data_IF_831723869607
#
_entry.id   IF_831723869607
#
_cell.length_a   1.000
_cell.length_b   1.000
_cell.length_c   1.000
_cell.angle_alpha   90.00
_cell.angle_beta   90.00
_cell.angle_gamma   90.00
#
_symmetry.space_group_name_H-M   'P 1'
#
loop_
_entity.id
_entity.type
_entity.pdbx_description
1 polymer ?
#
# COMPACT_ATOMS: atom_id res chain seq x y z
N UNK A 1 -7.42 -7.33 -31.02
CA UNK A 1 -6.73 -6.65 -29.88
C UNK A 1 -6.79 -5.60 -29.54
N UNK A 2 -7.45 -5.18 -28.54
CA UNK A 2 -7.53 -3.43 -28.34
C UNK A 2 -6.22 -2.78 -27.97
N UNK A 3 -5.12 -2.70 -29.08
CA UNK A 3 -3.81 -1.38 -29.08
C UNK A 3 -4.18 -0.52 -28.04
N UNK A 4 -4.86 0.16 -27.55
CA UNK A 4 -5.01 1.13 -26.69
C UNK A 4 -4.91 0.36 -24.93
N UNK A 5 -5.71 -0.61 -24.95
CA UNK A 5 -5.49 -1.08 -24.21
C UNK A 5 -3.94 -2.04 -23.36
N UNK A 6 -3.30 -2.29 -24.25
CA UNK A 6 -2.11 -2.80 -23.95
C UNK A 6 -1.08 -1.64 -24.03
N UNK A 7 -1.35 -0.66 -25.01
CA UNK A 7 -0.84 0.55 -24.66
C UNK A 7 -0.89 1.05 -23.38
N UNK A 8 -2.23 1.04 -22.56
CA UNK A 8 -1.97 1.34 -21.28
C UNK A 8 -1.38 0.68 -20.27
N UNK A 9 -1.10 -0.77 -20.44
CA UNK A 9 -0.29 -1.52 -19.52
C UNK A 9 1.27 -1.26 -19.83
N UNK A 10 1.96 -1.11 -21.21
CA UNK A 10 3.07 -0.42 -21.51
C UNK A 10 3.21 0.89 -21.06
N UNK A 11 2.36 2.35 -21.52
CA UNK A 11 2.71 3.14 -20.98
C UNK A 11 2.54 3.44 -19.30
N UNK A 12 1.94 2.77 -18.70
CA UNK A 12 1.83 2.57 -17.47
C UNK A 12 2.96 1.72 -16.63
N UNK A 13 3.62 1.16 -17.03
CA UNK A 13 4.79 0.45 -16.64
C UNK A 13 6.17 1.26 -17.09
N UNK A 14 6.56 2.11 -17.48
CA UNK A 14 7.65 3.16 -18.16
C UNK A 14 7.43 4.14 -17.15
N UNK A 15 6.49 4.74 -16.49
CA UNK A 15 6.28 6.26 -16.18
C UNK A 15 6.21 6.22 -14.79
N UNK A 16 6.83 6.91 -14.04
CA UNK A 16 7.09 6.83 -12.51
C UNK A 16 6.08 7.13 -11.65
N UNK A 17 5.93 6.98 -10.46
CA UNK A 17 4.22 6.54 -9.78
C UNK A 17 3.50 8.14 -9.20
N UNK A 18 3.72 9.10 -9.66
CA UNK A 18 3.11 10.22 -9.27
C UNK A 18 2.65 10.85 -10.66
N UNK A 19 1.13 11.15 -10.34
CA UNK A 19 0.49 12.14 -11.06
C UNK A 19 0.06 11.51 -12.30
N UNK A 20 -1.22 10.72 -12.37
CA UNK A 20 -2.48 10.62 -13.53
C UNK A 20 -2.50 9.37 -13.66
N UNK A 21 -3.05 7.93 -12.90
CA UNK A 21 -3.96 6.84 -13.39
C UNK A 21 -4.39 7.52 -14.62
N UNK A 22 -3.91 7.02 -15.51
CA UNK A 22 -4.34 7.29 -17.29
C UNK A 22 -6.08 6.27 -16.58
N UNK A 23 -6.93 6.92 -16.84
CA UNK A 23 -8.37 5.81 -16.95
C UNK A 23 -9.01 6.11 -18.71
N UNK A 24 -9.17 4.61 -18.64
CA UNK A 24 -9.82 4.41 -19.98
C UNK A 24 -11.15 3.97 -19.74
N UNK A 25 -11.67 5.33 -20.42
CA UNK A 25 -13.38 5.27 -20.51
C UNK A 25 -13.44 5.24 -21.72
N UNK A 26 -14.79 4.12 -21.90
CA UNK A 26 -15.35 3.56 -22.74
C UNK A 26 -17.35 4.15 -22.64
N UNK A 27 -17.88 4.48 -23.65
CA UNK A 27 -18.97 5.29 -23.50
C UNK A 27 -19.89 5.33 -24.83
N UNK A 28 -21.11 4.52 -25.01
CA UNK A 28 -22.09 4.64 -25.42
C UNK A 28 -23.68 3.73 -25.17
N UNK A 29 -24.40 4.21 -26.07
CA UNK A 29 -25.91 4.10 -25.71
C UNK A 29 -25.98 2.18 -25.52
N UNK A 30 -26.86 2.52 -24.36
CA UNK A 30 -27.53 0.83 -24.00
C UNK A 30 -28.08 0.36 -24.92
N UNK A 31 -27.97 -0.98 -25.54
CA UNK A 31 -29.14 -2.02 -26.28
C UNK A 31 -30.33 -2.59 -25.51
N UNK A 32 -30.04 -2.61 -24.40
CA UNK A 32 -31.83 -3.15 -23.72
C UNK A 32 -32.18 -2.32 -23.00
N UNK A 33 -31.67 -1.09 -22.85
CA UNK A 33 -32.49 0.35 -22.11
C UNK A 33 -32.64 1.41 -23.20
N UNK A 34 -33.61 1.89 -23.61
CA UNK A 34 -33.98 3.00 -24.59
C UNK A 34 -33.47 4.43 -22.98
N UNK A 35 -32.70 4.85 -24.40
CA UNK A 35 -32.60 6.84 -23.71
C UNK A 35 -31.76 6.15 -22.77
N UNK A 36 -30.58 5.61 -22.58
CA UNK A 36 -30.04 5.24 -21.52
C UNK A 36 -28.11 5.26 -22.34
N UNK A 37 -27.32 5.81 -21.19
CA UNK A 37 -26.03 5.87 -21.62
C UNK A 37 -25.21 4.88 -20.65
N UNK A 38 -24.25 4.19 -21.81
CA UNK A 38 -24.08 2.94 -20.51
C UNK A 38 -22.14 3.69 -20.48
N UNK A 39 -21.50 4.18 -19.27
CA UNK A 39 -19.50 4.27 -18.99
C UNK A 39 -19.50 3.18 -18.75
N UNK A 40 -17.99 2.71 -19.49
CA UNK A 40 -17.31 1.68 -18.40
C UNK A 40 -15.69 2.18 -18.62
N UNK A 41 -15.63 2.40 -17.06
CA UNK A 41 -14.13 2.91 -16.26
C UNK A 41 -13.24 1.52 -16.24
N UNK A 42 -12.14 1.72 -17.43
CA UNK A 42 -11.00 0.80 -16.55
C UNK A 42 -10.11 1.11 -15.54
N UNK A 43 -9.58 0.70 -14.84
CA UNK A 43 -8.59 1.29 -14.04
C UNK A 43 -7.84 0.04 -14.00
N UNK A 44 -6.25 0.33 -13.53
CA UNK A 44 -4.92 -0.73 -12.95
C UNK A 44 -4.69 -0.29 -12.21
N UNK A 45 -4.09 -1.69 -11.47
CA UNK A 45 -3.79 -1.28 -9.89
C UNK A 45 -2.73 -2.55 -9.58
N UNK A 46 -2.02 -2.81 -8.84
CA UNK A 46 -1.25 -3.33 -8.66
C UNK A 46 -2.02 -4.92 -7.96
N UNK A 47 -1.66 -6.39 -7.82
CA UNK A 47 -2.11 -7.37 -7.31
C UNK A 47 -1.25 -8.11 -6.80
N UNK A 48 0.12 -7.76 -6.33
CA UNK A 48 0.95 -8.71 -5.76
C UNK A 48 0.57 -8.84 -4.20
N UNK A 49 -0.29 -8.09 -3.89
CA UNK A 49 -0.98 -7.91 -2.32
C UNK A 49 -2.49 -8.79 -2.32
N UNK A 50 -2.91 -8.72 -3.42
CA UNK A 50 -4.26 -9.36 -3.38
C UNK A 50 -4.68 -11.12 -3.21
N UNK A 51 -3.00 -11.81 -3.81
CA UNK A 51 -3.24 -12.99 -3.97
C UNK A 51 -2.07 -13.95 -3.87
N UNK A 52 -1.70 -14.87 -3.75
CA UNK A 52 -0.43 -15.87 -3.70
C UNK A 52 -0.11 -15.74 -5.70
N UNK A 53 1.43 -15.17 -5.79
CA UNK A 53 0.94 -15.83 -7.45
C UNK A 53 2.76 -15.86 -7.29
N UNK A 54 3.37 -16.66 -8.49
CA UNK A 54 4.86 -16.69 -9.22
C UNK A 54 5.61 -15.32 -8.69
N UNK A 55 6.82 -16.11 -8.05
CA UNK A 55 8.09 -15.11 -7.87
C UNK A 55 8.37 -14.42 -9.10
N UNK A 56 8.15 -15.16 -10.13
CA UNK A 56 8.92 -14.40 -11.74
C UNK A 56 7.39 -13.76 -12.56
N UNK A 57 6.64 -13.65 -11.45
CA UNK A 57 5.22 -12.77 -12.18
C UNK A 57 5.24 -11.47 -11.20
N UNK A 58 4.93 -9.90 -11.93
CA UNK A 58 4.32 -8.89 -11.31
C UNK A 58 2.83 -8.38 -11.82
N UNK A 59 2.24 -9.23 -10.76
CA UNK A 59 0.68 -9.18 -10.94
C UNK A 59 0.25 -7.85 -10.91
N UNK A 60 -1.10 -7.75 -12.04
CA UNK A 60 -1.85 -6.68 -11.77
C UNK A 60 -3.59 -6.56 -12.38
N UNK A 61 -4.40 -6.65 -11.38
CA UNK A 61 -5.92 -6.40 -11.41
C UNK A 61 -6.32 -5.19 -12.75
N UNK A 62 -6.62 -5.59 -13.74
CA UNK A 62 -7.85 -4.44 -14.30
C UNK A 62 -9.28 -4.75 -14.08
N UNK A 63 -9.62 -3.58 -13.34
CA UNK A 63 -11.11 -3.38 -13.08
C UNK A 63 -12.05 -2.59 -14.28
N UNK A 64 -12.91 -3.21 -14.52
CA UNK A 64 -13.82 -2.49 -15.11
C UNK A 64 -15.10 -2.08 -14.49
N UNK A 65 -15.29 -0.72 -14.72
CA UNK A 65 -16.52 -0.42 -13.68
C UNK A 65 -17.95 0.16 -14.47
N UNK A 66 -18.92 -0.83 -14.57
CA UNK A 66 -20.16 -0.30 -15.69
C UNK A 66 -20.84 0.59 -15.00
N UNK A 67 -21.04 1.59 -15.28
CA UNK A 67 -22.52 2.55 -15.27
C UNK A 67 -23.58 2.64 -16.29
N UNK A 68 -24.39 2.68 -15.92
CA UNK A 68 -25.89 3.34 -16.88
C UNK A 68 -26.69 4.26 -16.36
N UNK A 69 -26.49 5.30 -17.35
CA UNK A 69 -27.36 7.03 -16.98
C UNK A 69 -28.47 6.98 -17.60
N UNK A 70 -29.51 7.30 -17.42
CA UNK A 70 -31.02 8.01 -18.33
C UNK A 70 -30.35 8.86 -19.25
N UNK A 71 -30.43 9.31 -20.19
CA UNK A 71 -30.09 10.06 -21.12
C UNK A 71 -31.71 11.00 -20.94
N UNK A 72 -31.52 12.42 -19.93
CA UNK A 72 -32.74 13.25 -20.23
C UNK A 72 -32.59 14.07 -21.51
N UNK A 73 -33.61 14.27 -22.15
CA UNK A 73 -33.81 15.17 -23.35
C UNK A 73 -33.15 16.73 -23.29
N UNK A 74 -31.55 16.90 -23.60
CA UNK A 74 -31.15 18.07 -23.64
C UNK A 74 -30.33 18.26 -22.89
N UNK A 75 -29.72 16.95 -21.90
CA UNK A 75 -28.78 16.69 -21.14
C UNK A 75 -27.29 16.27 -21.66
N UNK A 76 -26.44 17.41 -22.26
CA UNK A 76 -25.08 16.45 -22.84
C UNK A 76 -24.31 15.83 -21.54
N UNK A 77 -24.88 16.24 -20.53
CA UNK A 77 -23.99 15.24 -19.20
C UNK A 77 -24.95 13.92 -18.52
N UNK A 78 -23.69 12.99 -18.01
CA UNK A 78 -25.17 12.01 -17.41
C UNK A 78 -25.23 12.41 -16.07
N UNK A 79 -26.78 12.46 -15.48
CA UNK A 79 -27.50 12.91 -14.45
C UNK A 79 -26.70 11.70 -12.95
N UNK A 80 -26.72 12.34 -12.26
CA UNK A 80 -26.17 11.79 -11.11
C UNK A 80 -27.02 10.30 -10.60
N UNK A 81 -28.37 9.88 -11.04
CA UNK A 81 -28.58 9.71 -11.03
C UNK A 81 -28.34 8.02 -11.90
N UNK A 82 -28.25 6.59 -11.15
CA UNK A 82 -27.83 5.72 -11.94
C UNK A 82 -29.03 4.60 -12.57
N UNK A 83 -28.90 4.38 -13.28
CA UNK A 83 -29.83 3.48 -14.06
C UNK A 83 -29.58 1.71 -13.64
N UNK A 84 -30.58 0.72 -13.32
CA UNK A 84 -30.14 -0.09 -13.58
C UNK A 84 -30.01 -1.09 -14.67
N UNK A 85 -28.79 -1.64 -14.89
CA UNK A 85 -28.53 -2.28 -16.11
C UNK A 85 -28.25 -3.86 -15.66
N UNK A 86 -29.25 -4.65 -16.62
CA UNK A 86 -28.74 -6.29 -16.52
C UNK A 86 -27.71 -6.87 -16.20
N UNK A 87 -27.19 -8.05 -15.76
CA UNK A 87 -25.72 -8.57 -15.72
C UNK A 87 -25.60 -8.88 -17.21
N UNK A 88 -26.29 -9.34 -18.29
CA UNK A 88 -26.01 -9.53 -18.72
C UNK A 88 -25.09 -8.27 -19.98
N UNK A 89 -25.98 -7.46 -20.01
CA UNK A 89 -25.41 -6.27 -21.13
C UNK A 89 -24.23 -5.54 -20.15
N UNK A 90 -24.18 -5.34 -19.02
CA UNK A 90 -23.11 -5.26 -18.24
C UNK A 90 -22.27 -6.04 -18.61
N UNK A 91 -21.93 -7.24 -18.77
CA UNK A 91 -20.84 -8.22 -19.10
C UNK A 91 -20.07 -7.80 -20.72
N UNK A 92 -21.55 -7.95 -21.31
CA UNK A 92 -21.21 -7.70 -22.69
C UNK A 92 -20.16 -5.83 -22.78
N UNK A 93 -20.37 -5.31 -22.26
CA UNK A 93 -20.10 -4.13 -22.25
C UNK A 93 -18.78 -4.25 -21.69
N UNK A 94 -18.48 -4.70 -20.56
CA UNK A 94 -17.00 -5.72 -19.90
C UNK A 94 -16.01 -6.28 -20.98
N UNK A 95 -16.73 -6.94 -21.61
CA UNK A 95 -15.86 -7.98 -22.79
C UNK A 95 -15.37 -6.72 -24.14
N UNK A 96 -16.27 -5.99 -24.05
CA UNK A 96 -16.07 -5.16 -25.36
C UNK A 96 -14.47 -4.54 -24.51
N UNK A 97 -14.73 -3.60 -23.43
CA UNK A 97 -13.85 -3.19 -22.81
C UNK A 97 -12.53 -3.66 -22.80
N UNK A 98 -12.50 -5.22 -22.16
CA UNK A 98 -11.50 -5.94 -22.12
C UNK A 98 -10.93 -5.94 -23.45
N UNK A 99 -11.61 -6.73 -24.23
CA UNK A 99 -11.55 -7.04 -25.65
C UNK A 99 -11.29 -8.42 -25.42
N UNK A 100 -11.58 -9.47 -26.72
CA UNK A 100 -11.76 -11.22 -26.82
C UNK A 100 -10.81 -11.50 -25.98
N UNK A 101 -9.57 -11.63 -26.01
CA UNK A 101 -8.17 -12.34 -25.09
C UNK A 101 -8.46 -12.07 -23.66
N UNK A 102 -8.95 -11.06 -23.22
CA UNK A 102 -8.80 -10.30 -21.66
C UNK A 102 -9.94 -10.89 -21.02
N UNK A 103 -11.15 -10.82 -22.01
CA UNK A 103 -12.68 -11.04 -20.93
C UNK A 103 -12.83 -12.39 -20.97
N UNK A 104 -12.38 -13.91 -21.73
CA UNK A 104 -12.78 -14.94 -21.41
C UNK A 104 -12.17 -15.09 -19.52
N UNK A 105 -10.67 -14.32 -19.26
CA UNK A 105 -9.87 -14.55 -17.88
C UNK A 105 -10.90 -13.75 -16.81
N UNK A 106 -11.72 -12.94 -17.44
CA UNK A 106 -12.66 -12.38 -16.14
C UNK A 106 -13.68 -12.78 -15.05
N UNK A 107 -13.98 -11.84 -14.08
CA UNK A 107 -14.47 -12.42 -12.87
C UNK A 107 -15.62 -11.07 -12.76
N UNK A 108 -16.68 -11.42 -12.78
CA UNK A 108 -17.57 -10.37 -12.23
C UNK A 108 -17.95 -9.89 -10.42
N UNK A 109 -17.55 -9.00 -10.05
CA UNK A 109 -17.73 -8.89 -8.35
C UNK A 109 -19.00 -9.09 -7.66
N UNK A 110 -19.64 -9.56 -7.60
CA UNK A 110 -21.16 -9.78 -7.07
C UNK A 110 -21.23 -9.28 -5.42
N UNK A 111 -22.51 -8.30 -4.98
CA UNK A 111 -22.28 -7.53 -3.94
C UNK A 111 -23.33 -8.03 -3.11
N UNK A 112 -22.98 -8.26 -2.14
CA UNK A 112 -24.58 -8.05 -1.27
C UNK A 112 -24.26 -7.34 -0.07
N UNK A 113 -24.86 -5.85 -0.69
CA UNK A 113 -24.69 -4.55 -0.06
C UNK A 113 -26.08 -4.14 0.98
N UNK A 114 -25.40 -4.17 2.23
CA UNK A 114 -26.31 -4.46 3.26
C UNK A 114 -27.13 -2.90 3.22
N UNK A 115 -28.30 -2.70 3.22
CA UNK A 115 -29.42 -1.67 3.31
C UNK A 115 -28.54 -0.28 3.82
N UNK A 116 -27.97 -0.58 5.01
CA UNK A 116 -27.53 0.94 5.29
C UNK A 116 -26.28 1.63 4.29
N UNK A 117 -25.77 0.92 3.77
CA UNK A 117 -24.92 1.36 2.65
C UNK A 117 -25.55 1.20 1.23
N UNK A 118 -26.73 1.32 1.24
CA UNK A 118 -27.30 1.33 -0.37
C UNK A 118 -27.26 2.64 -0.83
N UNK A 119 -27.08 3.94 0.09
CA UNK A 119 -27.03 5.09 -0.20
C UNK A 119 -25.06 5.23 -0.79
N UNK A 120 -24.24 4.83 -0.12
CA UNK A 120 -23.44 5.01 -0.16
C UNK A 120 -22.37 4.27 -1.48
N UNK A 121 -23.16 3.37 -1.99
CA UNK A 121 -22.49 2.06 -2.49
C UNK A 121 -23.65 1.78 -3.34
N UNK A 122 -23.68 2.75 -4.97
CA UNK A 122 -24.33 2.68 -6.00
C UNK A 122 -24.77 1.31 -6.50
N UNK A 123 -26.13 0.63 -6.60
CA UNK A 123 -26.69 -0.61 -6.39
C UNK A 123 -26.68 -1.14 -7.72
N UNK A 124 -26.18 -0.23 -8.29
CA UNK A 124 -26.07 -0.54 -10.25
C UNK A 124 -25.53 -0.67 -10.68
N UNK A 125 -24.48 -0.65 -9.76
CA UNK A 125 -22.60 -0.66 -10.64
C UNK A 125 -22.40 -2.12 -10.75
N UNK A 126 -21.98 -2.54 -12.13
CA UNK A 126 -21.34 -3.49 -12.28
C UNK A 126 -19.54 -3.78 -12.00
N UNK A 127 -19.11 -4.45 -11.63
CA UNK A 127 -17.72 -4.40 -11.24
C UNK A 127 -16.63 -6.07 -11.82
N UNK A 128 -16.00 -6.06 -13.06
CA UNK A 128 -15.36 -6.44 -13.44
C UNK A 128 -14.13 -6.74 -13.19
N UNK A 129 -12.89 -7.67 -13.08
CA UNK A 129 -11.69 -8.17 -13.00
C UNK A 129 -10.98 -8.84 -13.45
N UNK A 130 -10.18 -8.84 -14.23
CA UNK A 130 -9.07 -9.46 -15.40
C UNK A 130 -7.79 -9.12 -14.22
N UNK A 131 -7.25 -10.59 -14.00
CA UNK A 131 -6.19 -10.49 -13.73
C UNK A 131 -4.74 -10.90 -14.84
N UNK A 132 -3.72 -9.98 -15.07
CA UNK A 132 -2.41 -9.86 -15.77
C UNK A 132 -1.16 -9.92 -15.42
N UNK A 133 -0.11 -10.64 -16.17
CA UNK A 133 1.34 -10.18 -15.37
C UNK A 133 1.62 -8.83 -16.28
N UNK A 134 2.48 -8.78 -15.99
CA UNK A 134 3.82 -7.14 -16.57
C UNK A 134 4.08 -7.26 -18.23
N UNK A 135 3.30 -8.20 -19.04
CA UNK A 135 3.47 -8.11 -20.37
C UNK A 135 2.07 -7.81 -20.70
N UNK A 136 0.70 -7.83 -19.98
CA UNK A 136 -0.25 -7.83 -19.96
C UNK A 136 -1.53 -8.81 -20.31
N UNK A 137 -0.79 -10.23 -20.51
CA UNK A 137 -0.99 -11.64 -20.70
C UNK A 137 -1.89 -12.23 -19.07
N UNK A 138 -2.88 -12.18 -19.82
CA UNK A 138 -4.03 -13.10 -18.87
C UNK A 138 -3.57 -14.05 -17.88
N UNK A 139 -4.32 -13.71 -16.58
CA UNK A 139 -4.43 -15.69 -15.90
C UNK A 139 -5.20 -15.41 -14.97
N UNK A 140 -6.15 -16.63 -14.53
CA UNK A 140 -6.58 -17.07 -13.66
C UNK A 140 -6.25 -16.53 -12.14
N UNK A 141 -7.22 -16.11 -11.48
CA UNK A 141 -7.18 -15.61 -10.31
C UNK A 141 -6.60 -16.77 -9.07
N UNK A 142 -5.86 -16.24 -8.17
CA UNK A 142 -5.07 -17.72 -7.05
C UNK A 142 -6.79 -17.98 -6.58
N UNK A 143 -6.47 -18.45 -5.81
CA UNK A 143 -7.51 -19.45 -5.26
C UNK A 143 -7.64 -18.46 -3.61
N UNK A 144 -6.90 -17.97 -3.51
CA UNK A 144 -6.38 -17.44 -1.77
C UNK A 144 -6.90 -15.61 -2.71
N UNK A 145 -7.02 -15.24 -3.36
CA UNK A 145 -7.03 -14.22 -4.42
C UNK A 145 -8.18 -13.25 -3.17
N UNK A 146 -7.93 -12.06 -2.79
CA UNK A 146 -8.76 -11.16 -1.94
C UNK A 146 -9.32 -9.79 -2.69
N UNK A 147 -10.59 -10.92 -3.41
CA UNK A 147 -11.52 -9.70 -4.23
C UNK A 147 -11.97 -8.64 -3.07
N UNK A 148 -12.56 -9.10 -1.70
CA UNK A 148 -12.51 -8.01 -0.52
C UNK A 148 -11.78 -6.46 -0.95
N UNK A 149 -10.76 -6.44 -1.62
CA UNK A 149 -9.92 -5.61 -1.40
C UNK A 149 -9.51 -5.40 -3.26
N UNK A 150 -10.73 -5.31 -3.76
CA UNK A 150 -10.39 -4.90 -4.48
C UNK A 150 -11.68 -3.58 -4.83
N UNK A 151 -13.06 -3.82 -4.02
CA UNK A 151 -13.43 -3.42 -4.14
C UNK A 151 -14.52 -3.15 -2.41
N UNK A 152 -14.90 -3.93 -2.50
CA UNK A 152 -15.80 -4.46 -1.01
C UNK A 152 -15.85 -5.44 -0.16
N UNK A 153 -15.33 -5.68 0.88
CA UNK A 153 -15.16 -6.57 1.63
C UNK A 153 -15.81 -7.84 1.40
N UNK A 154 -17.02 -7.88 1.13
CA UNK A 154 -18.27 -8.82 0.93
C UNK A 154 -17.79 -9.49 -0.14
N UNK A 155 -17.53 -9.07 -1.55
CA UNK A 155 -17.29 -9.00 -3.03
C UNK A 155 -16.98 -10.72 -3.26
N UNK A 156 -18.19 -10.95 -3.88
CA UNK A 156 -18.12 -12.73 -4.52
C UNK A 156 -17.80 -12.74 -5.77
N UNK A 157 -16.39 -12.92 -6.03
CA UNK A 157 -16.40 -13.60 -7.21
C UNK A 157 -17.06 -14.32 -8.20
N UNK A 158 -17.42 -13.71 -9.85
CA UNK A 158 -18.25 -14.67 -10.30
C UNK A 158 -17.25 -15.04 -11.54
N UNK A 159 -16.88 -16.35 -12.11
CA UNK A 159 -16.17 -16.75 -13.24
C UNK A 159 -17.09 -16.58 -14.18
N UNK A 160 -16.78 -15.56 -15.14
CA UNK A 160 -17.32 -15.08 -16.64
C UNK A 160 -17.28 -16.40 -17.21
N UNK A 161 -18.23 -16.72 -18.30
CA UNK A 161 -17.95 -18.15 -19.54
C UNK A 161 -16.95 -17.80 -20.09
N UNK A 162 -16.18 -18.50 -20.26
CA UNK A 162 -15.07 -18.43 -21.26
C UNK A 162 -15.42 -19.16 -22.71
N UNK A 163 -14.54 -18.60 -23.98
CA UNK A 163 -15.08 -18.85 -25.38
C UNK A 163 -13.88 -19.21 -26.24
N UNK A 164 -12.61 -19.14 -25.04
CA UNK A 164 -11.54 -19.92 -25.20
C UNK A 164 -10.90 -21.56 -24.65
N UNK A 165 -11.41 -22.16 -25.47
CA UNK A 165 -11.42 -23.77 -25.77
C UNK A 165 -10.25 -24.47 -24.74
N UNK A 166 -9.27 -23.91 -24.87
CA UNK A 166 -7.99 -24.26 -23.69
C UNK A 166 -8.79 -23.69 -22.59
N UNK A 167 -8.88 -22.46 -22.09
CA UNK A 167 -9.19 -21.96 -21.09
C UNK A 167 -10.69 -23.04 -20.46
N UNK A 168 -11.53 -23.17 -21.57
CA UNK A 168 -12.72 -23.92 -21.06
C UNK A 168 -12.47 -25.20 -20.09
N UNK A 169 -11.29 -25.78 -21.14
CA UNK A 169 -10.98 -27.08 -20.67
C UNK A 169 -10.01 -26.95 -19.25
N UNK A 170 -9.19 -26.07 -18.99
CA UNK A 170 -8.77 -25.88 -17.77
C UNK A 170 -9.90 -25.80 -16.79
N UNK A 171 -10.58 -24.72 -17.13
CA UNK A 171 -11.87 -24.21 -16.50
C UNK A 171 -12.24 -25.67 -15.80
N UNK A 172 -12.62 -26.61 -16.68
CA UNK A 172 -13.26 -27.61 -16.37
C UNK A 172 -12.67 -28.34 -15.63
N UNK A 173 -10.96 -28.92 -15.56
CA UNK A 173 -10.43 -30.22 -14.82
C UNK A 173 -9.96 -29.07 -13.57
N UNK A 174 -9.82 -28.07 -13.37
CA UNK A 174 -8.78 -26.96 -12.20
C UNK A 174 -9.32 -26.03 -11.61
N UNK A 175 -11.21 -25.86 -12.06
CA UNK A 175 -12.08 -24.96 -11.73
C UNK A 175 -11.26 -23.63 -11.96
N UNK A 176 -12.04 -22.03 -11.54
CA UNK A 176 -12.19 -20.90 -12.26
C UNK A 176 -10.82 -20.56 -11.33
N UNK A 177 -9.75 -21.28 -10.57
CA UNK A 177 -9.16 -20.45 -9.57
C UNK A 177 -7.35 -21.38 -9.88
N UNK A 178 -6.46 -20.31 -9.69
CA UNK A 178 -5.10 -21.04 -9.69
C UNK A 178 -4.92 -21.49 -8.35
N UNK A 179 -4.22 -23.37 -8.34
CA UNK A 179 -3.93 -23.44 -7.08
C UNK A 179 -2.50 -23.25 -6.59
N UNK A 180 -2.74 -22.37 -5.97
CA UNK A 180 -1.62 -21.74 -5.17
C UNK A 180 -0.60 -22.47 -4.23
N UNK A 181 -0.39 -23.62 -3.49
CA UNK A 181 0.31 -24.48 -3.08
C UNK A 181 1.53 -24.28 -3.24
N UNK A 182 1.79 -24.60 -4.65
CA UNK A 182 3.51 -24.88 -4.90
C UNK A 182 4.07 -23.62 -5.01
N UNK A 183 3.01 -22.25 -5.15
CA UNK A 183 3.87 -21.14 -5.08
C UNK A 183 3.34 -19.96 -3.53
N UNK A 184 2.85 -20.73 -2.92
CA UNK A 184 2.28 -19.91 -1.52
C UNK A 184 3.63 -19.36 -1.35
N UNK A 185 3.61 -17.89 -0.67
CA UNK A 185 5.13 -17.64 0.09
C UNK A 185 4.76 -18.69 2.13
N UNK A 186 5.51 -19.09 2.35
CA UNK A 186 5.77 -19.89 3.82
C UNK A 186 5.40 -18.86 4.84
N UNK A 187 5.34 -17.51 5.07
CA UNK A 187 4.84 -16.85 6.12
C UNK A 187 3.80 -16.72 5.57
N UNK A 188 2.83 -17.29 4.98
CA UNK A 188 1.48 -16.60 4.84
C UNK A 188 0.49 -18.00 4.78
N UNK A 189 -0.88 -17.84 5.67
CA UNK A 189 -1.37 -19.04 6.36
C UNK A 189 -2.29 -19.42 4.67
N UNK A 190 -2.92 -20.39 4.58
CA UNK A 190 -3.46 -20.69 3.42
C UNK A 190 -4.79 -19.99 2.77
N UNK A 191 -5.36 -18.67 3.67
CA UNK A 191 -6.21 -18.05 2.79
C UNK A 191 -5.04 -16.66 2.31
N UNK A 192 -3.86 -16.77 2.23
CA UNK A 192 -3.02 -16.02 1.74
C UNK A 192 -2.57 -14.78 2.45
N UNK A 193 -3.17 -14.76 3.67
CA UNK A 193 -2.67 -13.43 4.96
C UNK A 193 -1.64 -13.96 5.16
N UNK A 194 -0.25 -12.84 6.14
CA UNK A 194 0.65 -13.13 6.69
C UNK A 194 -0.07 -13.99 8.17
N UNK A 195 0.93 -14.95 8.27
CA UNK A 195 0.98 -15.80 9.57
C UNK A 195 1.68 -14.61 10.65
N UNK A 196 0.83 -14.25 11.76
CA UNK A 196 1.11 -13.30 12.49
C UNK A 196 0.73 -14.12 13.77
N UNK A 197 1.61 -13.84 14.89
CA UNK A 197 1.51 -14.39 16.62
C UNK A 197 1.24 -13.23 17.21
N UNK A 198 0.02 -13.75 17.71
CA UNK A 198 -0.13 -12.69 19.03
C UNK A 198 0.36 -13.15 20.54
N UNK A 199 1.28 -12.33 21.12
CA UNK A 199 1.67 -12.77 22.14
C UNK A 199 2.04 -11.45 23.15
N UNK A 200 2.34 -11.42 24.60
CA UNK A 200 1.91 -10.66 25.94
C UNK A 200 0.56 -11.15 26.38
N UNK A 201 0.24 -10.51 27.61
CA UNK A 201 -0.68 -10.71 28.41
C UNK A 201 -2.47 -10.22 27.42
N UNK A 202 -2.46 -11.41 26.85
CA UNK A 202 -4.27 -11.27 26.21
C UNK A 202 -5.28 -11.49 27.02
N UNK A 203 -4.91 -12.18 28.16
CA UNK A 203 -5.94 -13.03 28.97
C UNK A 203 -6.81 -11.93 30.23
N UNK A 204 -5.46 -11.08 30.48
CA UNK A 204 -6.04 -9.63 31.23
C UNK A 204 -6.99 -8.83 30.80
N UNK A 205 -7.22 -8.68 29.56
CA UNK A 205 -7.60 -7.98 28.63
C UNK A 205 -9.40 -7.53 29.01
N UNK A 206 -9.88 -6.56 28.70
CA UNK A 206 -11.11 -6.39 28.61
C UNK A 206 -11.77 -6.66 27.80
N UNK A 207 -13.21 -6.95 27.34
CA UNK A 207 -14.03 -7.88 26.40
C UNK A 207 -13.69 -6.45 25.68
N UNK A 208 -13.88 -5.10 25.55
CA UNK A 208 -13.65 -4.39 23.76
C UNK A 208 -12.00 -4.52 23.55
N UNK A 209 -11.17 -4.68 24.86
CA UNK A 209 -9.55 -4.26 24.60
C UNK A 209 -9.49 -5.98 23.41
N UNK A 210 -9.50 -7.03 24.07
CA UNK A 210 -9.43 -8.37 23.29
C UNK A 210 -10.19 -8.16 21.72
N UNK A 211 -11.70 -7.38 21.74
CA UNK A 211 -12.07 -7.49 20.39
C UNK A 211 -11.11 -6.39 19.30
N UNK A 212 -10.53 -4.90 19.97
CA UNK A 212 -9.90 -4.38 19.48
C UNK A 212 -8.35 -5.20 19.05
N UNK A 213 -7.67 -5.95 19.60
CA UNK A 213 -6.69 -6.81 19.09
C UNK A 213 -7.40 -8.15 18.30
N UNK A 214 -8.11 -8.55 18.53
CA UNK A 214 -8.39 -9.43 17.12
C UNK A 214 -8.69 -8.62 15.87
N UNK A 215 -9.39 -7.51 16.01
CA UNK A 215 -9.09 -6.74 14.84
C UNK A 215 -8.10 -6.28 14.39
N UNK A 216 -7.24 -6.01 15.18
CA UNK A 216 -5.82 -5.82 14.65
C UNK A 216 -5.15 -6.95 13.99
N UNK A 217 -5.22 -7.94 14.65
CA UNK A 217 -4.87 -9.23 13.95
C UNK A 217 -5.32 -9.76 12.53
N UNK A 218 -6.88 -9.48 12.29
CA UNK A 218 -7.44 -9.69 11.34
C UNK A 218 -6.89 -8.03 10.00
N UNK A 219 -6.28 -7.46 10.97
CA UNK A 219 -6.15 -6.31 9.44
C UNK A 219 -4.56 -6.67 8.93
N UNK A 220 -3.99 -7.03 10.24
CA UNK A 220 -2.06 -6.80 9.41
C UNK A 220 -1.86 -8.50 9.47
N UNK A 221 -2.81 -9.38 9.28
CA UNK A 221 -2.98 -10.42 8.54
C UNK A 221 -3.10 -10.40 7.36
N UNK A 222 -3.75 -8.88 6.46
CA UNK A 222 -3.73 -8.55 5.61
C UNK A 222 -2.42 -7.92 4.97
N UNK A 223 -2.18 -8.78 3.82
CA UNK A 223 -1.05 -8.07 2.38
C UNK A 223 -1.48 -7.03 1.96
N UNK A 224 -0.35 -5.85 1.94
CA UNK A 224 -0.70 -4.34 1.93
C UNK A 224 -1.74 -3.41 2.39
N UNK A 225 -2.00 -3.76 3.92
CA UNK A 225 -2.78 -3.51 4.66
C UNK A 225 -2.13 -1.91 5.39
N UNK A 226 -1.37 -2.04 4.99
CA UNK A 226 -0.53 -0.52 5.50
C UNK A 226 -0.23 0.15 4.07
N UNK A 227 1.00 -0.43 3.73
CA UNK A 227 1.66 -0.68 2.04
C UNK A 227 2.12 -1.63 1.78
N UNK A 228 2.34 -2.11 0.77
CA UNK A 228 3.04 -3.54 -0.17
C UNK A 228 4.30 -3.40 0.04
N UNK A 229 5.48 -3.12 1.24
CA UNK A 229 6.09 -3.07 1.42
C UNK A 229 6.38 -3.53 3.26
N UNK A 230 4.75 -3.43 3.64
CA UNK A 230 4.92 -3.47 5.56
C UNK A 230 4.40 -5.39 5.43
N UNK A 231 5.31 -5.83 6.03
CA UNK A 231 5.11 -7.13 6.64
C UNK A 231 5.23 -7.25 7.93
N UNK A 232 4.03 -7.49 8.39
CA UNK A 232 3.92 -8.01 9.62
C UNK A 232 4.48 -8.90 10.18
N UNK A 233 5.03 -9.11 11.45
CA UNK A 233 6.11 -10.34 12.24
C UNK A 233 4.75 -10.76 13.31
N UNK A 234 4.83 -10.09 14.11
CA UNK A 234 3.49 -9.93 15.66
C UNK A 234 3.32 -9.10 15.75
N UNK A 235 1.57 -9.36 16.68
CA UNK A 235 1.42 -8.78 17.56
C UNK A 235 1.60 -8.64 18.69
N UNK A 236 2.45 -7.69 19.60
CA UNK A 236 2.40 -7.81 21.45
C UNK A 236 1.40 -6.94 22.13
N UNK A 237 0.66 -7.25 22.88
CA UNK A 237 0.36 -7.22 24.22
C UNK A 237 0.62 -6.55 25.09
N UNK A 238 1.11 -5.39 25.49
CA UNK A 238 1.96 -4.52 26.95
C UNK A 238 0.81 -4.33 27.47
N UNK A 239 0.05 -4.48 28.33
CA UNK A 239 -0.83 -3.70 29.04
C UNK A 239 -1.29 -3.11 28.17
N UNK A 240 -1.98 -1.50 28.45
CA UNK A 240 -2.54 -1.19 26.96
C UNK A 240 -2.04 -0.82 26.08
N UNK A 241 -1.36 -1.08 25.69
CA UNK A 241 -0.30 -0.75 24.51
C UNK A 241 -0.33 -2.27 23.47
N UNK A 242 -0.57 -1.63 22.37
CA UNK A 242 -0.29 -2.90 21.23
C UNK A 242 0.70 -2.52 20.53
N UNK A 243 1.71 -3.40 20.44
CA UNK A 243 2.71 -2.93 19.41
C UNK A 243 3.20 -3.74 18.16
N UNK A 244 3.06 -3.10 17.28
CA UNK A 244 3.02 -4.09 15.72
C UNK A 244 4.46 -4.11 15.46
N UNK A 245 4.58 -5.43 15.60
CA UNK A 245 6.52 -5.35 14.65
C UNK A 245 5.94 -6.10 13.36
N UNK A 246 7.04 -5.15 12.78
CA UNK A 246 7.20 -5.86 11.55
C UNK A 246 8.16 -5.49 10.54
N UNK A 247 8.17 -5.93 9.56
CA UNK A 247 9.81 -5.67 8.76
C UNK A 247 9.00 -4.81 7.49
N UNK A 248 10.47 -4.10 6.95
CA UNK A 248 9.93 -2.99 5.54
C UNK A 248 10.47 -4.41 4.50
N UNK A 249 9.99 -4.34 3.78
CA UNK A 249 10.26 -4.81 2.27
C UNK A 249 12.26 -4.43 1.92
N UNK A 250 12.96 -5.71 1.69
CA UNK A 250 14.49 -5.15 1.65
C UNK A 250 15.35 -4.69 2.79
N UNK A 251 14.52 -4.61 4.09
CA UNK A 251 15.22 -3.90 5.18
C UNK A 251 15.64 -5.46 6.19
N UNK A 252 16.77 -5.38 6.82
CA UNK A 252 17.02 -6.69 7.17
C UNK A 252 16.37 -6.08 9.10
N UNK A 253 15.96 -5.46 9.55
CA UNK A 253 15.25 -4.99 11.00
C UNK A 253 14.37 -5.06 11.28
N UNK A 254 13.40 -5.25 12.37
CA UNK A 254 12.26 -5.43 12.63
C UNK A 254 11.98 -4.17 13.38
N UNK A 255 10.69 -3.53 13.18
CA UNK A 255 10.16 -2.06 13.35
C UNK A 255 9.19 -2.75 14.20
N UNK A 256 9.02 -1.64 15.20
CA UNK A 256 7.90 -1.43 15.95
C UNK A 256 6.96 -0.04 16.05
N UNK A 257 5.70 -0.26 15.99
CA UNK A 257 4.92 0.96 16.29
C UNK A 257 3.97 0.07 17.02
N UNK A 258 3.36 1.75 18.06
CA UNK A 258 2.71 1.22 19.08
C UNK A 258 1.19 2.23 18.98
N UNK A 259 0.21 1.48 19.15
CA UNK A 259 -0.92 1.96 19.07
C UNK A 259 -1.68 1.69 21.06
N UNK A 260 -1.96 2.36 21.63
CA UNK A 260 -2.84 2.57 22.66
C UNK A 260 -4.30 1.36 22.86
N UNK A 261 -4.74 0.19 22.69
CA UNK A 261 -5.87 -0.45 22.97
C UNK A 261 -7.15 0.23 23.55
N UNK A 262 -8.46 0.36 23.08
CA UNK A 262 -9.40 0.65 23.83
C UNK A 262 -9.68 -0.25 24.60
N UNK A 263 -10.28 0.68 25.93
CA UNK A 263 -10.65 -0.41 27.02
C UNK A 263 -11.72 -0.45 27.55
N UNK A 264 -12.44 0.63 26.84
CA UNK A 264 -14.21 0.54 26.92
C UNK A 264 -14.79 1.32 25.52
N UNK A 265 -16.22 0.85 25.54
CA UNK A 265 -17.02 1.22 24.48
C UNK A 265 -16.84 3.23 24.72
N UNK A 266 -16.18 3.89 25.60
CA UNK A 266 -16.29 5.53 25.74
C UNK A 266 -14.90 5.67 25.23
N UNK A 267 -14.08 4.93 25.01
CA UNK A 267 -12.68 5.11 24.25
C UNK A 267 -12.79 5.74 22.43
N UNK A 268 -14.00 5.19 22.26
CA UNK A 268 -14.01 5.15 20.56
C UNK A 268 -14.62 7.26 20.45
N UNK A 269 -13.61 7.38 19.35
CA UNK A 269 -14.37 8.76 19.43
C UNK A 269 -15.15 9.22 18.25
N UNK A 270 -16.54 7.88 17.90
CA UNK A 270 -17.19 7.98 17.44
C UNK A 270 -16.97 7.58 15.97
N UNK A 271 -17.59 7.89 15.15
CA UNK A 271 -17.48 7.55 13.65
C UNK A 271 -16.24 8.16 12.93
N UNK A 272 -15.65 8.30 11.90
CA UNK A 272 -15.17 6.41 11.68
C UNK A 272 -14.98 5.59 12.85
N UNK A 273 -13.98 5.51 14.28
CA UNK A 273 -13.14 4.82 14.97
C UNK A 273 -14.51 4.58 15.78
N UNK A 274 -15.69 3.87 15.73
CA UNK A 274 -16.70 3.81 16.87
C UNK A 274 -16.77 2.46 17.29
N UNK A 275 -16.30 2.18 17.19
CA UNK A 275 -16.18 0.43 17.31
C UNK A 275 -14.52 -0.55 17.17
N UNK A 276 -14.42 -1.46 17.69
CA UNK A 276 -13.06 -2.67 17.83
C UNK A 276 -12.66 -2.39 16.43
N UNK A 277 -13.43 -2.91 15.72
CA UNK A 277 -12.71 -2.64 13.73
C UNK A 277 -12.39 -1.69 13.37
N UNK A 278 -13.40 -0.50 13.64
CA UNK A 278 -13.40 0.24 13.04
C UNK A 278 -12.00 1.21 13.27
N UNK A 279 -11.81 1.71 14.58
CA UNK A 279 -10.74 1.73 15.28
C UNK A 279 -9.09 1.34 14.90
N UNK A 280 -9.68 0.04 14.47
CA UNK A 280 -8.27 -0.66 14.14
C UNK A 280 -8.21 -0.23 12.39
N UNK A 281 -9.19 -0.02 11.74
CA UNK A 281 -9.24 0.30 10.35
C UNK A 281 -8.55 1.80 10.55
N UNK A 282 -8.66 3.10 10.99
CA UNK A 282 -8.58 3.90 11.17
C UNK A 282 -7.26 3.98 11.29
N UNK A 283 -6.63 3.34 12.51
CA UNK A 283 -5.31 3.22 12.94
C UNK A 283 -4.12 2.67 11.73
N UNK A 284 -4.75 1.84 11.08
CA UNK A 284 -3.95 1.13 9.60
C UNK A 284 -3.65 2.03 8.55
N UNK A 285 -5.07 2.55 8.62
CA UNK A 285 -4.78 3.96 7.31
C UNK A 285 -4.04 5.02 7.88
N UNK A 286 -3.94 5.26 9.59
CA UNK A 286 -3.05 6.68 9.81
C UNK A 286 -1.98 5.93 9.40
N UNK A 287 -1.38 4.84 9.71
CA UNK A 287 -0.18 4.33 9.74
C UNK A 287 0.23 3.93 8.12
N UNK A 288 -0.85 3.82 7.19
CA UNK A 288 -0.54 4.18 5.65
C UNK A 288 0.10 4.95 5.28
N UNK A 289 -1.02 6.66 5.10
CA UNK A 289 -0.55 7.64 5.25
C UNK A 289 1.10 8.07 5.82
N UNK A 290 0.98 7.54 7.08
CA UNK A 290 2.27 8.06 7.73
C UNK A 290 3.91 7.50 7.20
N UNK A 291 3.74 6.03 6.29
CA UNK A 291 4.42 5.56 5.98
C UNK A 291 4.61 5.87 4.22
N UNK A 292 3.88 6.35 3.57
CA UNK A 292 3.62 7.16 2.79
C UNK A 292 4.33 8.37 2.55
N UNK A 293 4.49 9.25 3.37
CA UNK A 293 4.40 10.53 3.78
C UNK A 293 5.12 10.86 4.87
N UNK A 294 5.60 10.39 5.58
CA UNK A 294 6.53 10.96 7.23
C UNK A 294 6.91 9.98 8.12
N UNK A 295 6.48 8.88 8.36
CA UNK A 295 7.24 7.87 9.22
C UNK A 295 8.75 7.57 8.22
N UNK A 296 9.00 7.48 7.30
CA UNK A 296 10.45 7.40 6.72
C UNK A 296 11.47 8.64 7.37
N UNK A 297 10.75 9.93 7.05
CA UNK A 297 11.23 11.15 7.47
C UNK A 297 11.19 11.89 8.62
N UNK A 298 10.48 11.67 8.99
CA UNK A 298 9.72 12.32 10.56
C UNK A 298 9.23 11.95 11.67
N UNK A 299 9.39 10.45 11.55
CA UNK A 299 9.37 9.90 12.92
C UNK A 299 10.67 9.83 14.11
N UNK A 300 10.43 9.74 14.69
CA UNK A 300 11.86 9.35 16.50
C UNK A 300 11.69 8.27 15.70
N UNK A 301 13.34 7.38 15.58
CA UNK A 301 13.44 6.35 16.40
C UNK A 301 14.26 6.16 17.07
N UNK A 302 14.03 4.87 17.95
CA UNK A 302 14.44 4.37 19.16
C UNK A 302 15.35 3.12 18.77
N UNK A 303 16.23 2.40 19.26
CA UNK A 303 16.57 0.86 18.98
C UNK A 303 16.60 0.75 20.51
N UNK A 304 15.73 -0.71 21.01
CA UNK A 304 15.42 -1.35 21.79
C UNK A 304 16.09 -2.81 21.73
N UNK A 305 17.30 -3.51 21.93
CA UNK A 305 17.95 -4.80 21.17
C UNK A 305 17.86 -4.83 19.85
N UNK A 306 17.04 -5.58 19.65
CA UNK A 306 17.63 -5.43 17.68
C UNK A 306 16.32 -5.15 17.04
N UNK A 307 15.01 -4.47 17.86
CA UNK A 307 13.83 -3.62 17.39
C UNK A 307 14.01 -2.43 17.04
N UNK A 308 13.50 -1.35 16.14
CA UNK A 308 13.57 -0.59 16.21
C UNK A 308 12.27 0.30 15.95
N UNK A 309 11.73 1.15 17.15
CA UNK A 309 10.43 1.55 17.77
C UNK A 309 10.67 2.83 16.82
N UNK A 310 9.48 2.78 16.28
CA UNK A 310 8.70 3.81 15.40
C UNK A 310 8.14 4.95 16.19
N UNK A 311 8.29 6.08 17.02
CA UNK A 311 7.52 7.21 17.61
C UNK A 311 6.58 8.00 16.79
N UNK A 312 5.68 8.65 17.24
CA UNK A 312 4.93 9.81 16.36
C UNK A 312 6.33 10.86 15.85
N UNK A 313 5.72 11.57 14.59
CA UNK A 313 6.75 12.52 14.22
C UNK A 313 6.64 13.75 14.70
N UNK A 314 7.75 14.48 15.60
CA UNK A 314 7.04 15.92 15.87
C UNK A 314 6.94 16.63 14.67
N UNK A 315 5.64 16.98 15.41
CA UNK A 315 4.98 18.04 14.69
C UNK A 315 5.80 19.12 14.10
N UNK A 316 6.97 19.61 14.37
CA UNK A 316 7.20 21.32 13.98
C UNK A 316 7.55 21.10 12.99
N UNK A 317 6.95 22.23 11.78
CA UNK A 317 7.04 22.84 11.20
C UNK A 317 6.87 22.74 9.28
N UNK A 318 6.05 23.46 9.12
CA UNK A 318 5.44 23.14 7.57
C UNK A 318 6.51 23.39 7.06
N UNK A 319 7.51 22.65 6.62
CA UNK A 319 8.49 23.47 5.81
C UNK A 319 8.47 23.21 4.16
N UNK A 320 8.78 24.32 3.15
CA UNK A 320 8.26 24.25 1.88
C UNK A 320 9.79 23.59 0.84
N UNK A 321 10.82 22.39 1.98
CA UNK A 321 11.58 21.65 1.60
C UNK A 321 11.36 20.43 1.53
N UNK A 322 11.40 19.79 0.18
CA UNK A 322 11.03 18.04 -0.26
C UNK A 322 12.51 17.68 -0.23
N UNK A 323 12.78 16.05 0.19
CA UNK A 323 14.06 15.15 0.24
C UNK A 323 13.56 14.18 -1.10
N UNK A 324 14.44 14.14 -1.98
CA UNK A 324 14.96 13.18 -3.10
C UNK A 324 16.15 12.25 -2.76
N UNK A 325 16.00 11.08 -2.94
CA UNK A 325 16.40 10.09 -2.66
C UNK A 325 16.99 9.67 -4.16
N UNK A 326 18.66 9.58 -4.68
CA UNK A 326 18.89 8.97 -5.45
C UNK A 326 18.75 7.11 -5.24
N UNK A 327 18.31 6.83 -7.02
CA UNK A 327 17.59 5.66 -6.78
C UNK A 327 19.18 4.43 -7.19
N UNK A 328 20.52 4.92 -7.37
CA UNK A 328 21.79 3.92 -7.94
C UNK A 328 23.19 4.32 -7.30
N UNK A 329 23.22 3.59 -6.60
CA UNK A 329 24.91 3.93 -5.94
C UNK A 329 24.54 4.28 -3.89
N UNK A 330 25.42 4.84 -3.60
CA UNK A 330 25.74 5.48 -2.21
C UNK A 330 24.35 6.45 -2.36
N UNK A 331 23.81 6.23 -0.58
CA UNK A 331 22.57 6.94 -0.27
C UNK A 331 22.99 8.70 -0.62
N UNK A 332 22.53 8.93 -1.49
CA UNK A 332 22.24 10.37 -2.32
C UNK A 332 21.14 11.27 -1.59
N UNK A 333 20.54 12.35 -0.50
CA UNK A 333 19.69 12.54 -0.75
C UNK A 333 19.67 14.36 -0.82
N UNK A 334 18.91 14.48 -1.58
CA UNK A 334 18.87 15.95 -2.23
C UNK A 334 17.78 16.57 -1.27
N UNK A 335 17.92 17.97 -0.79
CA UNK A 335 16.71 19.09 -0.41
C UNK A 335 16.45 19.73 -1.58
N UNK A 336 15.16 19.77 -2.10
CA UNK A 336 14.63 20.78 -2.79
C UNK A 336 13.89 22.16 -2.52
N UNK A 337 14.32 23.27 -2.97
CA UNK A 337 13.32 24.20 -2.74
C UNK A 337 12.75 24.77 -4.08
N UNK A 338 11.60 24.89 -4.79
CA UNK A 338 11.35 25.01 -5.69
C UNK A 338 11.45 24.34 -6.90
N UNK A 339 11.70 23.07 -6.21
CA UNK A 339 12.46 22.18 -7.94
C UNK A 339 14.10 22.60 -7.84
N UNK A 340 14.27 23.26 -7.38
CA UNK A 340 15.84 23.41 -7.19
C UNK A 340 16.54 22.62 -5.62
N UNK A 341 17.64 21.73 -6.31
CA UNK A 341 18.70 21.12 -5.16
C UNK A 341 19.64 22.19 -4.38
N UNK A 342 19.13 22.27 -3.11
CA UNK A 342 19.59 23.44 -2.31
C UNK A 342 20.55 22.61 -0.97
N UNK A 343 20.41 21.99 -0.51
CA UNK A 343 21.55 21.05 0.34
C UNK A 343 20.91 19.67 -0.30
N UNK A 344 22.37 18.35 -0.07
CA UNK A 344 23.07 17.61 -0.25
C UNK A 344 23.73 17.12 0.68
N UNK A 345 23.11 15.57 1.38
CA UNK A 345 23.68 14.99 1.65
C UNK A 345 24.14 13.53 1.10
N UNK A 346 25.14 12.98 1.26
CA UNK A 346 25.97 11.24 0.76
C UNK A 346 26.06 10.88 2.40
N UNK A 347 25.78 9.60 2.14
CA UNK A 347 26.19 8.43 2.76
C UNK A 347 26.34 6.98 1.87
N UNK A 348 27.30 6.29 2.72
CA UNK A 348 27.78 5.21 1.91
C UNK A 348 28.22 4.20 3.12
N UNK A 349 27.82 2.92 2.58
CA UNK A 349 27.83 1.47 3.71
C UNK A 349 29.24 1.07 3.60
N UNK A 350 29.68 0.84 4.62
CA UNK A 350 30.94 0.61 4.90
C UNK A 350 30.65 -0.80 5.09
N UNK A 351 31.85 -1.74 5.90
CA UNK A 351 31.83 -3.03 6.63
C UNK A 351 31.29 -3.09 7.54
N UNK A 352 30.52 -4.08 7.95
CA UNK A 352 30.32 -4.53 9.61
C UNK A 352 29.62 -3.39 10.46
N UNK A 353 28.01 -2.82 9.27
CA UNK A 353 27.24 -2.46 10.14
C UNK A 353 28.03 -1.29 10.58
N UNK A 354 28.58 -0.39 9.56
CA UNK A 354 29.38 1.43 9.49
C UNK A 354 28.71 1.56 8.08
N UNK A 355 27.84 2.68 8.70
CA UNK A 355 27.75 3.60 7.15
C UNK A 355 28.80 4.79 7.70
N UNK A 356 29.17 5.45 6.20
CA UNK A 356 29.92 6.93 6.35
C UNK A 356 29.03 8.12 5.99
N UNK A 357 29.21 8.87 6.83
CA UNK A 357 28.34 10.05 6.10
C UNK A 357 29.64 11.11 5.44
N UNK A 358 29.64 10.42 4.08
CA UNK A 358 31.00 11.21 3.47
C UNK A 358 31.02 12.78 3.53
N UNK A 359 29.39 13.42 2.70
CA UNK A 359 29.23 14.71 2.51
C UNK A 359 27.87 15.59 3.20
N UNK A 360 27.84 16.48 3.32
CA UNK A 360 27.01 17.76 3.68
C UNK A 360 27.42 18.98 2.91
N UNK A 361 26.97 18.97 1.89
CA UNK A 361 26.28 20.26 1.25
C UNK A 361 25.69 21.30 1.41
N UNK A 362 25.50 22.69 1.10
CA UNK A 362 24.63 23.22 1.11
C UNK A 362 24.47 24.70 1.16
N UNK A 363 23.54 25.40 0.05
CA UNK A 363 23.67 26.79 -0.32
C UNK A 363 23.47 27.40 1.09
N UNK A 364 23.75 28.48 1.09
CA UNK A 364 24.85 29.62 2.15
C UNK A 364 22.80 30.10 2.74
N UNK A 365 22.07 30.24 2.40
CA UNK A 365 20.64 30.88 2.88
C UNK A 365 19.70 28.98 3.35
N UNK A 366 20.15 28.22 3.03
CA UNK A 366 19.18 27.06 3.82
C UNK A 366 19.27 27.37 5.27
N UNK A 367 18.33 27.13 5.68
CA UNK A 367 18.49 27.32 7.39
C UNK A 367 19.00 25.78 8.08
N UNK A 368 19.95 25.95 8.96
CA UNK A 368 20.43 25.09 9.53
C UNK A 368 19.74 24.00 10.37
N UNK A 369 17.93 24.10 10.52
CA UNK A 369 17.23 23.46 10.70
C UNK A 369 16.88 22.38 9.71
N UNK A 370 17.29 23.28 8.36
CA UNK A 370 16.74 22.18 7.41
C UNK A 370 17.97 21.16 7.17
N UNK A 371 19.39 21.57 6.81
CA UNK A 371 20.24 20.64 6.73
C UNK A 371 20.71 19.76 7.80
N UNK A 372 20.27 20.23 9.27
CA UNK A 372 20.01 18.99 10.31
C UNK A 372 19.20 18.00 10.05
N UNK A 373 18.00 18.10 9.49
CA UNK A 373 16.90 17.36 9.30
C UNK A 373 17.24 16.76 7.70
N UNK A 374 17.89 16.82 6.70
CA UNK A 374 18.63 16.24 5.98
C UNK A 374 19.43 15.31 6.29
N UNK A 375 20.32 16.04 6.96
CA UNK A 375 22.07 14.83 7.75
C UNK A 375 20.79 13.73 8.70
N UNK A 376 19.50 14.18 9.34
CA UNK A 376 18.70 13.09 10.18
C UNK A 376 18.37 12.17 9.51
N UNK A 377 17.75 12.54 8.22
CA UNK A 377 17.03 11.63 7.24
C UNK A 377 18.26 10.90 6.79
N UNK A 378 19.48 10.78 6.61
CA UNK A 378 20.46 9.99 6.22
C UNK A 378 20.85 9.20 7.19
N UNK A 379 20.89 9.41 8.40
CA UNK A 379 21.22 8.64 9.32
C UNK A 379 20.48 7.29 9.64
N UNK A 380 18.92 8.27 9.56
CA UNK A 380 18.08 6.85 9.58
C UNK A 380 17.51 5.93 8.35
N UNK A 381 17.77 6.39 7.29
CA UNK A 381 18.01 5.95 6.02
C UNK A 381 19.50 4.77 6.01
N UNK A 382 20.59 5.58 6.45
CA UNK A 382 21.65 4.42 6.74
C UNK A 382 21.06 3.30 7.77
N UNK A 383 20.41 3.74 8.91
CA UNK A 383 20.09 2.59 9.92
C UNK A 383 19.11 1.64 8.99
N UNK A 384 18.03 2.51 8.86
CA UNK A 384 17.26 1.40 7.91
C UNK A 384 17.96 0.12 6.80
N UNK A 385 19.43 0.74 6.28
CA UNK A 385 19.85 -0.36 6.01
C UNK A 385 20.62 -1.06 6.46
N UNK A 386 20.56 -1.03 7.84
CA UNK A 386 21.75 -2.01 8.64
C UNK A 386 22.36 -1.64 9.32
N UNK A 387 23.18 -0.10 9.30
CA UNK A 387 24.01 -0.06 9.83
C UNK A 387 24.02 0.53 11.32
N UNK A 388 24.81 -0.08 12.05
CA UNK A 388 24.61 0.45 13.61
C UNK A 388 25.46 1.92 14.01
N UNK A 389 25.96 2.40 13.30
CA UNK A 389 27.17 3.08 13.69
C UNK A 389 26.93 3.93 12.22
N UNK A 390 26.88 5.48 12.01
CA UNK A 390 27.31 5.99 11.47
C UNK A 390 28.53 7.53 11.66
N UNK A 391 29.56 6.74 10.67
CA UNK A 391 31.33 7.47 11.31
C UNK A 391 31.26 8.65 10.26
N UNK A 392 31.98 9.93 10.45
CA UNK A 392 32.24 11.16 9.17
C UNK A 392 33.36 11.76 9.79
N UNK A 393 34.42 12.11 8.30
CA UNK A 393 35.43 13.30 8.84
C UNK A 393 34.91 14.67 8.62
N UNK A 394 33.65 14.86 8.63
CA UNK A 394 33.11 16.10 8.58
C UNK A 394 33.18 16.70 9.80
N UNK A 395 34.14 17.81 9.86
CA UNK A 395 34.05 18.93 11.40
C UNK A 395 32.74 20.21 11.04
N UNK A 396 31.65 19.50 11.38
CA UNK A 396 30.48 20.59 11.36
C UNK A 396 29.97 20.40 12.92
N UNK A 397 29.90 21.77 13.47
CA UNK A 397 29.13 22.42 14.95
C UNK A 397 27.64 21.54 15.02
N UNK A 398 26.92 21.53 13.93
CA UNK A 398 25.88 20.61 13.81
C UNK A 398 25.89 19.40 13.90
N UNK A 399 26.75 18.38 13.86
CA UNK A 399 27.33 17.05 13.64
C UNK A 399 27.21 17.24 15.29
N UNK A 400 27.91 17.78 15.91
CA UNK A 400 27.92 17.53 17.57
C UNK A 400 26.97 17.57 18.18
N UNK A 401 26.04 18.95 17.83
CA UNK A 401 24.71 19.10 18.31
C UNK A 401 23.90 17.77 17.89
N UNK A 402 23.85 17.18 17.10
CA UNK A 402 22.91 16.07 16.44
C UNK A 402 23.24 14.94 17.74
N UNK A 403 24.60 14.75 18.12
CA UNK A 403 25.52 13.97 18.89
C UNK A 403 26.29 13.08 18.52
N UNK A 404 26.93 13.48 17.19
CA UNK A 404 28.29 12.99 16.96
C UNK A 404 29.00 13.19 18.09
N UNK A 405 30.20 12.13 18.43
CA UNK A 405 31.19 12.11 19.32
C UNK A 405 32.07 11.81 18.46
N UNK A 406 33.57 12.64 18.94
CA UNK A 406 34.99 12.22 18.37
C UNK A 406 35.27 10.59 18.72
N UNK A 407 35.78 10.03 18.36
CA UNK A 407 36.26 8.22 18.73
C UNK A 407 37.63 8.44 18.66
N UNK A 408 38.51 9.20 18.81
CA UNK A 408 40.04 9.33 19.11
C UNK A 408 41.01 9.49 17.84
N UNK A 409 40.38 9.15 16.64
CA UNK A 409 40.83 8.29 15.13
C UNK A 409 41.13 9.36 14.68
N UNK A 410 40.49 10.91 14.81
CA UNK A 410 40.07 11.93 14.01
C UNK A 410 38.31 11.74 13.11
N UNK A 411 37.55 10.63 13.86
CA UNK A 411 36.45 10.76 13.23
C UNK A 411 35.29 11.21 14.21
N UNK A 412 34.23 11.62 13.39
CA UNK A 412 32.88 11.47 14.54
C UNK A 412 32.02 10.33 14.22
N UNK A 413 31.44 9.93 15.28
CA UNK A 413 30.69 8.48 15.51
C UNK A 413 29.84 8.71 15.86
N UNK A 414 28.17 8.51 15.49
CA UNK A 414 27.04 8.33 15.49
C UNK A 414 26.68 7.38 15.73
N UNK A 415 26.02 6.83 17.07
CA UNK A 415 25.54 5.61 17.01
C UNK A 415 24.05 5.67 16.97
N UNK A 416 23.77 4.93 16.58
CA UNK A 416 22.28 5.35 15.68
C UNK A 416 21.03 4.46 17.00
N UNK A 417 22.33 3.58 17.92
CA UNK A 417 21.54 2.64 18.96
C UNK A 417 21.12 3.39 19.97
N UNK A 418 21.56 4.83 20.02
CA UNK A 418 21.65 5.08 21.32
C UNK A 418 20.21 5.98 21.93
N UNK A 419 19.46 6.14 22.77
CA UNK A 419 18.33 6.86 22.82
C UNK A 419 18.43 8.67 22.78
N UNK A 420 17.81 8.60 21.50
CA UNK A 420 17.58 9.86 21.12
C UNK A 420 16.74 10.74 21.39
#
# INVERSE_FOLDING_TARGET
MNTKLIALVEAQVTEQPQHRQREYMLSGQSVLLPDTRVDVRVDRRDAGDLGSFPSSVTPFALTAVVHAYPLEPGMSRPGRVRAAISDDEAEAWARVAFGHHLSDYAYQLRIDIPDRLRRQIPPHQKWFVVVVDEHGEPMLAPDNFRWGLIFYTRSRPRKLHAVNGSLCDQLASSGPYVDTTPFRDPRTDADGGWTVDVVGDTKSLTPVARDAVEAAHRIFRRRGAVTTDFQTKRLVVDGTTLQIHFRWKNNPNVFVISARIPQSDSDFIGPPGHNPSAWMSTVAQEYSEEFHTGYMVRTRRSRVGDVVHLGQPDRRGGSEYYLRGGADGPLSLHLQRCGQCVAHAVVVEEVDEIAVLERVESQADVPEAEIRWMVWVALNEAADTGARCVVTHLDMPLLEAMGFRPDGRGRFVFDVVSEM
#
